data_IF_694440009114
#
_entry.id   IF_694440009114
#
_cell.length_a   1.000
_cell.length_b   1.000
_cell.length_c   1.000
_cell.angle_alpha   90.00
_cell.angle_beta   90.00
_cell.angle_gamma   90.00
#
_symmetry.space_group_name_H-M   'P 1'
#
loop_
_entity.id
_entity.type
_entity.pdbx_description
1 polymer ?
#
# COMPACT_ATOMS: atom_id res chain seq x y z
N UNK A 1 -35.32 -10.54 15.21
CA UNK A 1 -34.51 -9.41 14.86
C UNK A 1 -34.18 -10.37 13.68
N UNK A 2 -34.22 -9.53 12.03
CA UNK A 2 -33.94 -9.65 10.92
C UNK A 2 -33.02 -9.36 10.59
N UNK A 3 -31.97 -10.25 10.23
CA UNK A 3 -30.36 -9.73 10.14
C UNK A 3 -30.31 -8.58 8.28
N UNK A 4 -29.84 -7.40 8.46
CA UNK A 4 -30.17 -6.60 7.09
C UNK A 4 -29.16 -7.08 6.13
N UNK A 5 -29.95 -7.21 4.68
CA UNK A 5 -29.43 -6.95 3.78
C UNK A 5 -27.37 -7.88 3.47
N UNK A 6 -26.92 -6.44 4.08
CA UNK A 6 -25.43 -6.42 4.27
C UNK A 6 -24.89 -7.44 5.31
N UNK A 7 -25.37 -7.96 6.87
CA UNK A 7 -25.19 -8.48 7.31
C UNK A 7 -25.48 -10.33 7.37
N UNK A 8 -26.57 -10.26 6.07
CA UNK A 8 -26.68 -11.35 5.65
C UNK A 8 -25.70 -12.10 4.36
N UNK A 9 -24.85 -10.78 4.06
CA UNK A 9 -24.16 -11.20 3.12
C UNK A 9 -22.97 -11.60 3.86
N UNK A 10 -22.60 -10.97 4.74
CA UNK A 10 -21.25 -11.17 5.72
C UNK A 10 -21.30 -12.42 6.00
N UNK A 11 -22.80 -12.68 6.77
CA UNK A 11 -22.62 -14.42 7.41
C UNK A 11 -23.09 -15.47 6.15
N UNK A 12 -23.52 -15.11 5.11
CA UNK A 12 -22.73 -15.93 3.91
C UNK A 12 -21.66 -16.00 3.12
N UNK A 13 -20.42 -14.93 3.55
CA UNK A 13 -19.38 -14.80 3.19
C UNK A 13 -18.20 -15.53 4.00
N UNK A 14 -18.44 -15.01 5.09
CA UNK A 14 -18.05 -15.90 6.13
C UNK A 14 -17.55 -17.49 6.53
N UNK A 15 -18.36 -18.13 5.41
CA UNK A 15 -18.27 -19.64 5.20
C UNK A 15 -17.68 -20.15 3.69
N UNK A 16 -17.59 -19.47 2.66
CA UNK A 16 -16.76 -19.90 1.32
C UNK A 16 -15.42 -19.41 1.68
N UNK A 17 -14.49 -18.22 2.76
CA UNK A 17 -13.09 -18.09 2.66
C UNK A 17 -12.77 -19.29 3.33
N UNK A 18 -12.53 -20.42 3.17
CA UNK A 18 -11.73 -21.41 3.40
C UNK A 18 -10.16 -20.64 3.90
N UNK A 19 -9.40 -20.73 5.52
CA UNK A 19 -8.50 -20.05 5.41
C UNK A 19 -7.08 -20.40 4.77
N UNK A 20 -7.12 -22.24 4.21
CA UNK A 20 -6.78 -22.14 2.66
C UNK A 20 -6.54 -21.05 1.27
N UNK A 21 -7.66 -20.83 0.92
CA UNK A 21 -7.62 -19.80 -0.13
C UNK A 21 -6.92 -18.29 0.76
N UNK A 22 -6.98 -18.04 1.86
CA UNK A 22 -6.54 -16.94 2.23
C UNK A 22 -4.66 -17.18 2.18
N UNK A 23 -3.83 -18.09 2.49
CA UNK A 23 -2.99 -18.56 2.86
C UNK A 23 -2.49 -19.20 1.78
N UNK A 24 -2.96 -19.36 0.23
CA UNK A 24 -2.72 -19.55 -0.82
C UNK A 24 -2.45 -18.06 -1.19
N UNK A 25 -3.20 -17.18 -1.24
CA UNK A 25 -2.77 -15.83 -2.24
C UNK A 25 -1.94 -14.90 -1.65
N UNK A 26 -1.78 -15.45 0.02
CA UNK A 26 -0.72 -14.99 0.71
C UNK A 26 0.77 -15.57 0.04
N UNK A 27 0.63 -16.62 -0.06
CA UNK A 27 1.83 -17.18 -0.78
C UNK A 27 2.21 -16.46 -2.23
N UNK A 28 1.05 -16.81 -2.98
CA UNK A 28 1.12 -16.16 -4.26
C UNK A 28 1.50 -14.69 -4.45
N UNK A 29 1.27 -13.79 -3.48
CA UNK A 29 1.69 -12.21 -2.99
C UNK A 29 3.12 -12.23 -3.05
N UNK A 30 3.25 -13.37 -1.88
CA UNK A 30 4.97 -13.62 -1.35
C UNK A 30 5.87 -13.32 -3.01
N UNK A 31 5.29 -14.10 -3.58
CA UNK A 31 6.53 -14.98 -4.89
C UNK A 31 6.13 -13.64 -5.82
N UNK A 32 4.97 -13.06 -5.85
CA UNK A 32 4.90 -11.78 -6.72
C UNK A 32 5.81 -10.62 -6.76
N UNK A 33 5.79 -11.00 -4.96
CA UNK A 33 6.43 -8.93 -4.35
C UNK A 33 7.63 -8.70 -4.98
N UNK A 34 8.75 -8.69 -5.56
CA UNK A 34 9.73 -8.19 -6.25
C UNK A 34 9.53 -7.58 -7.85
N UNK A 35 8.38 -8.44 -8.49
CA UNK A 35 7.50 -8.13 -9.80
C UNK A 35 7.17 -6.54 -8.93
N UNK A 36 6.43 -7.17 -7.88
CA UNK A 36 5.12 -5.79 -7.76
C UNK A 36 5.90 -4.51 -6.92
N UNK A 37 7.13 -4.67 -6.33
CA UNK A 37 7.82 -4.04 -6.16
C UNK A 37 8.50 -3.22 -7.23
N UNK A 38 9.08 -3.90 -8.46
CA UNK A 38 9.03 -2.94 -9.38
C UNK A 38 8.68 -2.36 -10.20
N UNK A 39 6.86 -2.73 -10.09
CA UNK A 39 5.84 -2.15 -10.34
C UNK A 39 5.73 -1.14 -9.66
N UNK A 40 5.25 -0.71 -8.51
CA UNK A 40 5.66 0.46 -7.26
C UNK A 40 6.49 1.69 -7.88
N UNK A 41 7.37 0.93 -7.97
CA UNK A 41 9.00 1.97 -8.41
C UNK A 41 8.32 2.30 -9.62
N UNK A 42 7.79 2.16 -10.19
CA UNK A 42 7.72 2.60 -12.29
C UNK A 42 6.56 3.50 -12.11
N UNK A 43 5.53 3.28 -10.73
CA UNK A 43 4.46 4.14 -11.16
C UNK A 43 4.78 5.42 -9.80
N UNK A 44 6.00 5.38 -9.28
CA UNK A 44 6.44 5.98 -8.23
C UNK A 44 6.85 7.35 -9.74
N UNK A 45 7.50 6.75 -10.55
CA UNK A 45 8.80 7.72 -11.55
C UNK A 45 8.16 8.18 -12.27
N UNK A 46 7.19 7.64 -12.84
CA UNK A 46 6.24 7.61 -14.02
C UNK A 46 4.55 8.26 -13.92
N UNK A 47 3.56 7.90 -13.08
CA UNK A 47 2.94 8.46 -12.69
C UNK A 47 2.07 8.94 -11.47
N UNK A 48 3.37 9.29 -10.53
CA UNK A 48 2.91 9.87 -9.39
C UNK A 48 3.33 11.75 -10.23
N UNK A 49 2.27 12.46 -9.25
CA UNK A 49 2.46 13.77 -9.77
C UNK A 49 2.34 14.67 -8.33
N UNK A 50 3.48 15.12 -8.00
CA UNK A 50 2.75 15.92 -6.57
C UNK A 50 4.02 17.16 -7.25
N UNK A 51 3.41 18.62 -6.61
CA UNK A 51 4.05 19.80 -6.50
C UNK A 51 5.42 20.09 -5.83
N UNK A 52 5.41 19.29 -4.73
CA UNK A 52 6.43 18.90 -3.97
C UNK A 52 7.56 17.99 -4.50
N UNK A 53 7.25 17.75 -5.75
CA UNK A 53 8.57 16.59 -6.07
C UNK A 53 8.34 15.32 -5.12
N UNK A 54 7.35 15.01 -4.27
CA UNK A 54 7.50 13.52 -3.29
C UNK A 54 6.29 12.75 -3.82
N UNK A 55 7.05 11.86 -4.57
CA UNK A 55 6.88 10.92 -5.40
C UNK A 55 6.31 9.01 -4.68
N UNK A 56 5.54 8.93 -4.87
CA UNK A 56 5.26 7.41 -3.86
C UNK A 56 4.37 6.56 -5.30
N UNK A 57 4.63 5.49 -5.27
CA UNK A 57 4.02 4.59 -6.21
C UNK A 57 3.63 3.42 -5.43
N UNK A 58 2.24 2.84 -5.53
CA UNK A 58 1.72 1.93 -4.80
C UNK A 58 1.05 0.60 -5.44
N UNK A 59 1.27 -0.66 -5.33
CA UNK A 59 0.76 -1.59 -5.82
C UNK A 59 -0.13 -2.51 -5.05
N UNK A 60 -1.48 -2.82 -5.19
CA UNK A 60 -2.61 -3.12 -4.36
C UNK A 60 -2.84 -4.67 -5.17
N UNK A 61 -2.51 -5.82 -4.83
CA UNK A 61 -3.12 -7.29 -4.53
C UNK A 61 -4.40 -7.39 -3.98
N UNK A 62 -4.96 -7.70 -4.66
CA UNK A 62 -6.88 -8.07 -4.12
C UNK A 62 -7.21 -9.49 -4.54
N UNK A 63 -8.00 -9.97 -4.04
CA UNK A 63 -9.11 -11.17 -4.22
C UNK A 63 -10.61 -10.99 -4.57
N UNK A 64 -10.92 -11.36 -5.74
CA UNK A 64 -12.21 -11.04 -5.51
C UNK A 64 -13.11 -12.24 -5.33
N UNK A 65 -14.02 -12.16 -4.11
CA UNK A 65 -14.29 -13.52 -3.26
C UNK A 65 -15.78 -13.80 -4.41
N UNK A 66 -16.90 -12.97 -5.07
CA UNK A 66 -17.47 -13.44 -5.95
C UNK A 66 -16.86 -14.12 -7.42
N UNK A 67 -15.93 -13.63 -7.80
CA UNK A 67 -15.34 -13.74 -9.17
C UNK A 67 -14.10 -14.88 -9.11
N UNK A 68 -13.67 -14.94 -7.60
CA UNK A 68 -12.31 -15.98 -7.14
C UNK A 68 -10.85 -15.61 -8.28
N UNK A 69 -11.22 -14.49 -8.47
CA UNK A 69 -9.94 -13.73 -9.41
C UNK A 69 -8.76 -12.79 -8.68
N UNK A 70 -7.70 -13.02 -8.61
CA UNK A 70 -6.65 -12.12 -8.00
C UNK A 70 -6.06 -11.39 -8.83
N UNK A 71 -6.30 -9.77 -8.31
CA UNK A 71 -6.25 -8.94 -9.45
C UNK A 71 -4.78 -8.11 -8.97
N UNK A 72 -4.34 -7.67 -9.63
CA UNK A 72 -2.97 -6.42 -9.29
C UNK A 72 -3.59 -4.97 -9.74
N UNK A 73 -3.32 -3.95 -9.10
CA UNK A 73 -3.60 -2.27 -9.53
C UNK A 73 -2.84 -1.65 -9.16
N UNK A 74 -2.33 -0.77 -9.77
CA UNK A 74 -1.09 0.16 -9.10
C UNK A 74 -1.37 1.62 -9.82
N UNK A 75 -0.53 2.76 -9.04
CA UNK A 75 -0.48 3.77 -8.85
C UNK A 75 -0.09 5.11 -7.98
N UNK A 76 0.36 5.98 -9.16
CA UNK A 76 1.29 7.22 -8.08
C UNK A 76 0.46 8.22 -7.49
N UNK A 77 1.15 9.24 -6.66
CA UNK A 77 0.15 9.71 -5.73
C UNK A 77 -0.08 10.86 -6.45
N UNK A 78 -1.98 11.73 -6.85
CA UNK A 78 -1.57 12.35 -7.02
C UNK A 78 -2.13 13.68 -6.39
N UNK A 79 -1.02 14.79 -6.25
CA UNK A 79 -1.03 16.13 -5.51
C UNK A 79 -0.78 17.32 -6.36
N UNK A 80 -0.76 17.57 -7.37
CA UNK A 80 0.11 18.47 -8.27
C UNK A 80 -0.30 19.66 -7.81
N UNK A 81 -1.21 20.16 -6.83
CA UNK A 81 -1.25 21.85 -6.64
C UNK A 81 -1.16 21.91 -4.82
N UNK A 82 0.08 22.99 -4.70
CA UNK A 82 0.30 23.56 -3.42
C UNK A 82 -0.66 24.11 -2.53
N UNK A 83 -1.72 24.98 -3.16
CA UNK A 83 -2.52 25.53 -2.46
C UNK A 83 -4.21 24.33 -3.06
N UNK A 84 -4.83 23.38 -2.24
CA UNK A 84 -5.81 22.71 -3.29
C UNK A 84 -7.30 23.90 -3.44
N UNK A 85 -7.35 23.43 -4.40
CA UNK A 85 -8.75 23.89 -5.45
C UNK A 85 -9.86 23.46 -4.62
N UNK A 86 -10.85 24.14 -4.24
CA UNK A 86 -12.35 23.71 -4.00
C UNK A 86 -12.64 22.70 -5.22
N UNK A 87 -12.98 21.68 -4.18
CA UNK A 87 -13.78 20.27 -5.02
C UNK A 87 -12.49 19.28 -5.29
N UNK A 88 -11.10 19.31 -5.56
CA UNK A 88 -10.69 18.92 -5.64
C UNK A 88 -9.70 18.03 -4.94
N UNK A 89 -9.78 16.26 -4.70
CA UNK A 89 -9.62 15.99 -3.90
C UNK A 89 -7.33 15.39 -4.35
N UNK A 90 -7.10 15.38 -3.28
CA UNK A 90 -5.37 15.01 -2.89
C UNK A 90 -6.08 12.78 -2.45
N UNK A 91 -4.86 12.43 -3.64
CA UNK A 91 -5.01 10.84 -3.55
C UNK A 91 -3.46 10.66 -3.30
N UNK A 92 -3.37 9.62 -2.21
CA UNK A 92 -2.08 8.87 -1.82
C UNK A 92 -2.04 7.69 -2.96
N UNK A 93 -0.96 6.92 -2.67
CA UNK A 93 -0.95 6.06 -3.84
C UNK A 93 -1.67 4.89 -3.22
N UNK A 94 -1.64 4.34 -2.25
CA UNK A 94 -2.75 2.80 -1.27
C UNK A 94 -3.70 2.90 -1.94
N UNK A 95 -4.18 4.33 -1.45
CA UNK A 95 -5.81 4.31 -1.92
C UNK A 95 -6.32 4.11 -3.53
N UNK A 96 -5.19 4.98 -4.57
CA UNK A 96 -5.23 4.64 -5.85
C UNK A 96 -5.05 3.48 -6.37
N UNK A 97 -4.10 2.71 -5.80
CA UNK A 97 -3.64 1.39 -5.97
C UNK A 97 -4.75 0.13 -5.88
N UNK A 98 -5.36 0.44 -4.61
CA UNK A 98 -6.75 -0.22 -4.14
C UNK A 98 -7.97 -0.35 -4.96
N UNK A 99 -8.21 1.26 -5.22
CA UNK A 99 -9.34 1.50 -5.93
C UNK A 99 -9.22 0.82 -7.64
N UNK A 100 -7.84 0.56 -7.90
CA UNK A 100 -7.58 0.54 -9.03
C UNK A 100 -7.27 -1.60 -9.79
N UNK A 101 -7.48 -2.28 -8.46
CA UNK A 101 -7.12 -2.95 -8.20
C UNK A 101 -8.63 -3.73 -8.16
N UNK A 102 -9.83 -2.86 -7.61
CA UNK A 102 -10.87 -3.30 -6.88
C UNK A 102 -11.99 -3.33 -7.99
N UNK A 103 -12.82 -4.46 -8.36
CA UNK A 103 -13.53 -4.91 -9.21
C UNK A 103 -15.43 -4.64 -8.35
N UNK A 104 -15.59 -5.12 -7.79
CA UNK A 104 -16.42 -4.46 -6.50
C UNK A 104 -16.28 -4.48 -4.91
N UNK A 105 -17.21 -4.72 -3.95
CA UNK A 105 -17.72 -4.54 -3.08
C UNK A 105 -16.90 -6.27 -2.05
N UNK A 106 -16.77 -6.98 -2.90
CA UNK A 106 -16.60 -8.27 -2.53
C UNK A 106 -15.45 -8.64 -2.81
N UNK A 107 -14.26 -7.65 -2.66
CA UNK A 107 -12.81 -7.71 -2.84
C UNK A 107 -12.06 -7.32 -1.14
N UNK A 108 -11.32 -8.00 -1.01
CA UNK A 108 -10.39 -8.19 0.20
C UNK A 108 -9.02 -7.80 -0.65
N UNK A 109 -8.05 -7.41 0.21
CA UNK A 109 -6.79 -6.74 -0.05
C UNK A 109 -6.04 -8.06 0.67
N UNK A 110 -5.35 -8.49 -0.23
CA UNK A 110 -4.08 -9.83 0.19
C UNK A 110 -2.79 -8.95 0.44
N UNK A 111 -2.31 -7.79 -0.03
CA UNK A 111 -1.04 -7.01 0.23
C UNK A 111 -1.03 -5.93 -1.00
N UNK A 112 -0.15 -4.61 -0.13
CA UNK A 112 0.10 -3.44 -0.78
C UNK A 112 1.59 -3.63 -0.56
N UNK A 113 2.21 -3.20 -1.69
CA UNK A 113 4.02 -3.02 -2.11
C UNK A 113 3.74 -0.82 -2.21
N UNK A 114 4.37 -0.37 -1.43
CA UNK A 114 4.24 1.28 -1.57
C UNK A 114 5.85 1.47 -1.60
N UNK A 115 6.31 2.23 -3.03
CA UNK A 115 7.89 2.61 -2.77
C UNK A 115 7.86 4.19 -3.07
N UNK A 116 8.98 4.59 -2.44
CA UNK A 116 9.41 5.95 -2.58
C UNK A 116 10.96 6.11 -2.52
N UNK A 117 11.66 7.27 -3.12
CA UNK A 117 12.73 7.78 -2.65
C UNK A 117 13.15 8.46 -1.59
N UNK A 118 11.84 8.64 -0.84
CA UNK A 118 12.02 9.19 0.41
C UNK A 118 11.86 8.18 1.81
N UNK A 119 12.17 8.06 3.01
CA UNK A 119 11.56 7.34 3.96
C UNK A 119 10.89 7.90 5.10
N UNK A 120 10.52 9.83 4.54
CA UNK A 120 9.29 10.52 5.81
C UNK A 120 8.83 11.61 4.75
N UNK A 121 7.30 11.08 5.29
CA UNK A 121 6.10 12.11 4.94
C UNK A 121 5.63 12.92 6.34
N UNK A 122 6.01 12.12 7.49
CA UNK A 122 5.55 12.73 8.35
C UNK A 122 6.47 13.27 9.51
N UNK A 123 6.38 14.73 10.09
CA UNK A 123 7.13 15.42 10.63
C UNK A 123 6.92 15.48 11.79
N UNK A 124 5.79 14.34 12.08
CA UNK A 124 5.65 13.75 13.95
C UNK A 124 6.02 12.39 13.74
N UNK A 125 6.48 11.66 13.11
CA UNK A 125 7.19 10.21 12.94
C UNK A 125 8.10 10.37 13.65
N UNK A 126 7.97 10.24 15.46
CA UNK A 126 9.16 9.98 16.15
C UNK A 126 10.39 8.90 16.57
N UNK A 127 10.09 8.13 15.28
CA UNK A 127 11.29 7.43 14.84
C UNK A 127 11.37 7.36 13.20
N UNK A 128 12.62 7.29 13.32
CA UNK A 128 13.50 7.21 11.70
C UNK A 128 13.45 5.56 10.97
N UNK A 129 12.36 5.57 10.27
CA UNK A 129 12.09 4.33 10.14
C UNK A 129 12.53 4.05 8.39
N UNK A 130 13.33 2.83 7.98
CA UNK A 130 14.37 2.70 6.80
C UNK A 130 13.38 2.82 5.57
N UNK A 131 12.36 3.26 5.60
CA UNK A 131 11.26 3.04 4.83
C UNK A 131 10.11 4.00 4.69
N UNK A 132 8.83 4.09 3.54
CA UNK A 132 8.08 5.37 3.80
C UNK A 132 7.12 4.53 4.12
N UNK A 133 6.65 4.91 5.31
CA UNK A 133 4.92 4.18 6.13
C UNK A 133 3.74 5.07 5.66
N UNK A 134 2.90 4.63 5.44
CA UNK A 134 1.30 4.88 5.11
C UNK A 134 1.25 6.07 5.83
N UNK A 135 0.99 6.96 5.16
CA UNK A 135 0.31 8.27 6.17
C UNK A 135 -0.90 7.94 6.93
N UNK A 136 -0.90 8.68 7.78
CA UNK A 136 -2.39 8.66 8.93
C UNK A 136 -4.02 8.58 7.87
N UNK A 137 -3.94 9.31 6.82
CA UNK A 137 -5.21 9.32 6.67
C UNK A 137 -5.17 7.79 5.72
N UNK A 138 -4.60 6.96 4.72
CA UNK A 138 -4.47 5.85 4.85
C UNK A 138 -4.48 4.62 5.22
N UNK A 139 -3.92 4.87 6.58
CA UNK A 139 -3.88 4.55 7.97
C UNK A 139 -5.19 4.26 8.46
N UNK A 140 -6.11 5.07 8.46
CA UNK A 140 -7.28 5.42 8.60
C UNK A 140 -8.57 4.66 7.77
N UNK A 141 -7.74 4.23 6.58
CA UNK A 141 -8.38 3.86 5.64
C UNK A 141 -8.41 2.76 5.89
N UNK A 142 -7.37 1.82 6.07
CA UNK A 142 -7.44 0.40 6.59
C UNK A 142 -8.61 0.48 7.35
N UNK A 143 -8.10 1.14 8.70
CA UNK A 143 -9.05 0.85 10.09
C UNK A 143 -10.61 0.96 9.61
N UNK A 144 -11.15 1.63 8.91
CA UNK A 144 -12.64 1.85 7.97
C UNK A 144 -13.18 0.90 7.73
N UNK A 145 -11.98 -0.24 6.87
CA UNK A 145 -12.48 -0.61 6.22
C UNK A 145 -11.87 -1.93 6.53
N UNK A 146 -12.49 -2.80 7.96
CA UNK A 146 -12.03 -4.04 8.28
C UNK A 146 -12.43 -5.41 7.18
N UNK A 147 -13.58 -5.01 6.63
CA UNK A 147 -13.99 -6.21 5.60
C UNK A 147 -12.92 -6.26 3.77
N UNK A 148 -12.19 -5.17 4.03
CA UNK A 148 -11.37 -5.10 2.81
C UNK A 148 -10.05 -5.42 3.06
N UNK A 149 -9.76 -4.83 4.37
CA UNK A 149 -8.55 -5.04 5.14
C UNK A 149 -8.37 -5.55 6.05
N UNK A 150 -7.81 -6.81 5.98
CA UNK A 150 -8.35 -7.57 7.11
C UNK A 150 -6.88 -7.66 7.77
N UNK A 151 -6.68 -7.75 9.51
CA UNK A 151 -5.54 -8.31 9.88
C UNK A 151 -4.68 -8.81 8.95
N UNK A 152 -4.50 -10.13 8.35
CA UNK A 152 -3.43 -10.50 7.59
C UNK A 152 -3.29 -9.93 6.68
N UNK A 153 -3.48 -8.76 6.01
CA UNK A 153 -3.14 -8.21 5.11
C UNK A 153 -1.78 -7.72 5.40
N UNK A 154 -0.94 -8.24 4.18
CA UNK A 154 0.63 -7.35 4.00
C UNK A 154 0.68 -6.39 3.42
N UNK A 155 1.46 -5.72 4.21
CA UNK A 155 1.88 -4.04 3.81
C UNK A 155 3.35 -4.41 3.63
N UNK A 156 3.93 -4.07 2.56
CA UNK A 156 5.75 -4.16 2.29
C UNK A 156 5.84 -2.40 1.47
N UNK A 157 6.80 -1.86 2.23
CA UNK A 157 7.19 -0.58 2.27
C UNK A 157 8.15 -0.65 1.51
N UNK A 158 8.91 0.23 0.82
CA UNK A 158 9.79 0.22 0.19
C UNK A 158 10.71 1.64 0.07
N UNK A 159 12.13 1.85 0.00
CA UNK A 159 12.71 2.53 0.20
C UNK A 159 13.71 2.45 -1.32
N UNK A 160 14.03 3.12 -2.50
CA UNK A 160 14.56 2.90 -3.20
C UNK A 160 15.48 4.53 -4.05
N UNK A 161 16.38 4.19 -4.45
CA UNK A 161 17.79 5.36 -5.13
C UNK A 161 17.69 4.95 -6.31
N UNK A 162 18.10 6.14 -7.50
CA UNK A 162 18.07 6.03 -8.95
C UNK A 162 19.45 6.29 -9.03
N UNK A 163 20.46 5.16 -9.41
CA UNK A 163 21.63 5.42 -10.12
C UNK A 163 21.73 5.39 -10.85
N UNK A 164 22.50 6.36 -12.12
CA UNK A 164 23.40 6.47 -13.56
C UNK A 164 24.37 4.82 -13.18
N UNK A 165 23.67 4.16 -14.37
CA UNK A 165 24.64 2.96 -14.57
C UNK A 165 25.22 3.10 -16.17
N UNK A 166 26.73 2.78 -16.22
CA UNK A 166 27.21 3.27 -17.54
C UNK A 166 27.06 1.91 -17.76
N UNK A 167 26.72 1.47 -19.56
CA UNK A 167 26.41 0.78 -20.20
C UNK A 167 28.10 0.35 -21.04
N UNK A 168 28.48 -0.88 -21.31
CA UNK A 168 29.62 -1.12 -22.23
C UNK A 168 29.74 -0.54 -23.47
N UNK A 169 28.50 0.72 -24.13
CA UNK A 169 28.27 1.02 -25.22
C UNK A 169 29.06 1.77 -24.89
N UNK A 170 29.27 2.24 -23.79
CA UNK A 170 29.89 4.16 -23.33
C UNK A 170 28.31 5.04 -23.25
N UNK A 171 26.72 4.17 -23.58
CA UNK A 171 25.79 5.46 -22.75
C UNK A 171 25.32 4.87 -21.49
N UNK A 172 24.86 5.74 -20.88
CA UNK A 172 24.07 5.62 -19.47
C UNK A 172 22.17 5.37 -19.52
N UNK A 173 22.21 4.40 -18.55
CA UNK A 173 20.83 4.12 -17.95
C UNK A 173 20.48 4.72 -16.43
N UNK A 174 19.33 5.17 -16.33
CA UNK A 174 18.72 5.49 -14.83
C UNK A 174 18.56 4.40 -14.57
N UNK A 175 18.57 3.74 -13.59
CA UNK A 175 18.09 1.90 -12.47
C UNK A 175 17.81 2.34 -11.12
N UNK A 176 17.03 1.71 -11.29
CA UNK A 176 16.38 1.88 -9.62
C UNK A 176 16.57 0.71 -8.89
N UNK A 177 17.14 1.26 -7.81
CA UNK A 177 17.78 0.03 -7.28
C UNK A 177 17.15 0.14 -5.50
N UNK A 178 16.26 -1.05 -4.91
CA UNK A 178 15.59 -1.26 -3.43
C UNK A 178 17.21 -0.71 -2.36
N UNK A 179 17.18 -0.16 -1.51
CA UNK A 179 18.04 0.43 -0.47
C UNK A 179 17.24 -0.42 0.56
N UNK A 180 16.17 -0.45 1.14
CA UNK A 180 15.53 -0.82 1.97
C UNK A 180 14.16 -1.67 1.89
N UNK A 181 13.72 -2.47 2.19
CA UNK A 181 12.03 -3.09 2.65
C UNK A 181 11.44 -3.18 3.91
N UNK A 182 10.68 -2.81 3.85
CA UNK A 182 9.89 -3.65 5.01
C UNK A 182 8.51 -4.70 4.48
N UNK A 183 8.14 -5.64 5.72
CA UNK A 183 7.06 -6.38 5.58
C UNK A 183 6.64 -6.41 6.76
N UNK A 184 4.97 -6.20 6.73
CA UNK A 184 4.54 -5.90 8.15
C UNK A 184 2.86 -6.83 7.99
N UNK A 185 2.30 -7.15 8.77
CA UNK A 185 1.00 -7.31 8.86
C UNK A 185 -0.17 -5.67 9.46
N UNK A 186 -0.74 -5.62 9.14
CA UNK A 186 -1.76 -4.65 9.50
C UNK A 186 -1.37 -4.38 11.30
N UNK A 187 -2.22 -5.37 11.74
CA UNK A 187 -1.36 -4.82 13.52
C UNK A 187 -0.14 -4.96 13.98
N UNK A 188 1.13 -5.70 13.46
CA UNK A 188 2.09 -5.33 13.35
C UNK A 188 2.66 -3.83 13.30
N UNK A 189 1.93 -3.39 11.82
CA UNK A 189 2.34 -2.05 11.46
C UNK A 189 1.82 -0.96 12.53
N UNK A 190 0.71 -0.86 13.06
CA UNK A 190 -0.16 -0.16 14.32
C UNK A 190 0.55 -0.51 15.47
N UNK A 191 1.21 -1.46 15.82
CA UNK A 191 2.09 -1.57 17.25
C UNK A 191 3.09 -0.75 17.11
N UNK A 192 3.73 -0.75 16.15
CA UNK A 192 5.12 -0.04 15.85
C UNK A 192 4.56 1.52 16.30
N UNK A 193 3.56 2.17 15.80
CA UNK A 193 3.04 3.31 16.19
C UNK A 193 2.63 3.99 17.10
N UNK A 194 1.71 2.57 18.20
CA UNK A 194 1.58 2.84 19.44
C UNK A 194 2.88 2.72 20.36
N UNK A 195 3.45 2.05 20.25
CA UNK A 195 5.21 1.85 21.51
C UNK A 195 5.73 2.98 21.24
N UNK A 196 5.72 3.85 20.34
CA UNK A 196 6.44 5.15 20.08
C UNK A 196 5.93 6.38 20.58
N UNK A 197 4.47 6.19 20.91
CA UNK A 197 3.75 7.36 21.43
C UNK A 197 3.86 7.24 23.44
N UNK A 198 4.21 5.91 23.49
CA UNK A 198 3.95 5.72 24.70
C UNK A 198 5.50 6.06 25.69
N UNK A 199 6.51 6.46 25.11
CA UNK A 199 7.55 7.26 25.06
C UNK A 199 7.60 8.65 25.49
N UNK A 200 7.27 9.13 24.54
CA UNK A 200 6.45 11.02 24.60
C UNK A 200 6.07 11.14 26.14
N UNK A 201 5.60 10.55 26.96
CA UNK A 201 4.99 10.63 28.52
C UNK A 201 5.88 10.14 29.26
N UNK A 202 6.99 10.02 29.63
CA UNK A 202 8.16 10.20 30.73
C UNK A 202 9.23 10.86 30.43
N UNK A 203 9.11 12.27 30.43
CA UNK A 203 10.13 13.28 30.96
C UNK A 203 9.65 14.78 31.84
#
# INVERSE_FOLDING_TARGET
>A
MELTRSEMNFHKFEKGVTEKVIEENKERFRDDIDRMIASAIYQAEHEANSHRKFHVGAVAATYDMGTHEYQVGGSGNYKPWEVRPEGEEKACAERLATEDARNDDTVYVVGIVIASKETHADPNAHAEHPTLHPCPECQQMFADNPGTFRDDTLLVTVHYTVEEVLNDDGTSDMKAKVVSREMFTLPEFHDLHITQKGDASLN
#
